data_IF_254619160435
#
_entry.id   IF_254619160435
#
_cell.length_a   1.000
_cell.length_b   1.000
_cell.length_c   1.000
_cell.angle_alpha   90.00
_cell.angle_beta   90.00
_cell.angle_gamma   90.00
#
_symmetry.space_group_name_H-M   'P 1'
#
loop_
_entity.id
_entity.type
_entity.pdbx_description
1 polymer ?
#
# COMPACT_ATOMS: atom_id res chain seq x y z
N UNK A 1 -24.49 36.09 -14.09
CA UNK A 1 -25.65 34.42 -14.93
C UNK A 1 -24.49 33.41 -15.32
N UNK A 2 -23.96 34.46 -15.77
CA UNK A 2 -22.99 33.80 -16.57
C UNK A 2 -21.53 32.94 -15.55
N UNK A 3 -21.13 33.98 -14.51
CA UNK A 3 -20.17 33.15 -13.42
C UNK A 3 -20.74 31.85 -12.90
N UNK A 4 -22.32 31.86 -12.52
CA UNK A 4 -22.25 30.56 -12.05
C UNK A 4 -22.51 29.27 -12.74
N UNK A 5 -22.67 28.87 -13.89
CA UNK A 5 -22.60 28.50 -15.18
C UNK A 5 -20.94 27.88 -15.63
N UNK A 6 -19.78 29.14 -14.96
CA UNK A 6 -18.41 28.66 -15.08
C UNK A 6 -17.77 28.09 -14.01
N UNK A 7 -18.54 28.25 -13.01
CA UNK A 7 -18.40 28.02 -11.81
C UNK A 7 -18.51 26.33 -11.59
N UNK A 8 -20.06 26.24 -12.08
CA UNK A 8 -20.13 24.79 -12.78
C UNK A 8 -19.40 23.92 -13.30
N UNK A 9 -19.56 24.40 -14.42
CA UNK A 9 -18.30 23.82 -15.18
C UNK A 9 -17.18 23.53 -14.70
N UNK A 10 -16.41 24.75 -14.20
CA UNK A 10 -15.16 24.16 -13.39
C UNK A 10 -15.42 23.11 -12.46
N UNK A 11 -16.50 23.17 -11.63
CA UNK A 11 -16.24 21.71 -10.71
C UNK A 11 -16.90 20.36 -11.46
N UNK A 12 -17.41 20.45 -12.27
CA UNK A 12 -17.62 18.99 -13.48
C UNK A 12 -16.18 18.54 -14.01
N UNK A 13 -15.20 19.51 -14.37
CA UNK A 13 -14.10 19.27 -14.40
C UNK A 13 -13.02 18.86 -13.66
N UNK A 14 -13.05 19.53 -12.26
CA UNK A 14 -12.36 19.15 -11.33
C UNK A 14 -12.60 17.72 -11.08
N UNK A 15 -13.95 17.36 -10.89
CA UNK A 15 -14.81 15.76 -10.51
C UNK A 15 -13.77 14.37 -11.68
N UNK A 16 -14.23 15.32 -12.87
CA UNK A 16 -13.57 14.58 -14.05
C UNK A 16 -12.18 14.20 -14.16
N UNK A 17 -11.54 15.15 -13.42
CA UNK A 17 -9.95 15.23 -13.62
C UNK A 17 -9.46 14.15 -11.55
N UNK A 18 -10.37 14.31 -10.76
CA UNK A 18 -9.90 13.43 -9.76
C UNK A 18 -9.92 12.30 -9.88
N UNK A 19 -11.40 11.80 -10.46
CA UNK A 19 -12.12 10.68 -10.68
C UNK A 19 -10.43 9.92 -12.01
N UNK A 20 -9.97 10.67 -13.10
CA UNK A 20 -9.20 10.17 -13.71
C UNK A 20 -8.09 10.06 -13.24
N UNK A 21 -7.52 11.00 -12.29
CA UNK A 21 -6.19 10.99 -11.38
C UNK A 21 -6.67 9.13 -10.93
N UNK A 22 -7.71 8.91 -10.33
CA UNK A 22 -8.04 7.55 -9.15
C UNK A 22 -7.38 6.83 -10.33
N UNK A 23 -8.50 6.97 -11.50
CA UNK A 23 -8.42 5.25 -12.34
C UNK A 23 -6.72 5.16 -12.84
N UNK A 24 -6.53 6.18 -13.24
CA UNK A 24 -5.35 6.20 -13.69
C UNK A 24 -3.94 5.74 -12.68
N UNK A 25 -4.19 6.45 -11.38
CA UNK A 25 -3.42 5.79 -10.01
C UNK A 25 -3.53 4.06 -9.93
N UNK A 26 -5.42 3.74 -10.51
CA UNK A 26 -5.81 2.34 -10.00
C UNK A 26 -5.04 1.34 -10.96
N UNK A 27 -5.07 2.06 -12.45
CA UNK A 27 -4.23 1.37 -13.70
C UNK A 27 -3.09 1.14 -13.18
N UNK A 28 -2.52 2.09 -12.81
CA UNK A 28 -0.66 2.02 -11.99
C UNK A 28 -0.53 1.06 -10.91
N UNK A 29 -1.29 1.07 -9.89
CA UNK A 29 -1.56 0.04 -8.80
C UNK A 29 -1.30 -1.35 -9.24
N UNK A 30 -2.17 -1.57 -10.93
CA UNK A 30 -2.54 -2.79 -10.93
C UNK A 30 -1.10 -3.71 -11.10
N UNK A 31 -0.13 -2.90 -11.28
CA UNK A 31 1.11 -3.29 -12.09
C UNK A 31 2.04 -4.35 -11.12
N UNK A 32 1.80 -4.58 -9.63
CA UNK A 32 2.58 -5.13 -8.79
C UNK A 32 2.28 -6.55 -9.24
N UNK A 33 2.77 -7.56 -10.30
CA UNK A 33 2.66 -8.75 -10.28
C UNK A 33 3.44 -9.50 -9.20
N UNK A 34 2.16 -10.19 -8.53
CA UNK A 34 2.25 -11.15 -7.37
C UNK A 34 3.07 -12.33 -8.47
N UNK A 35 4.07 -12.66 -7.50
CA UNK A 35 4.56 -14.05 -7.81
C UNK A 35 3.82 -15.18 -7.60
N UNK A 36 2.68 -15.21 -7.02
CA UNK A 36 2.23 -16.44 -6.57
C UNK A 36 1.26 -16.59 -7.08
N UNK A 37 0.84 -17.96 -7.94
CA UNK A 37 -0.19 -18.32 -8.15
C UNK A 37 -0.63 -19.51 -7.26
N UNK A 38 -1.30 -19.77 -6.15
CA UNK A 38 -2.16 -20.53 -5.90
C UNK A 38 -1.46 -20.55 -4.04
N UNK A 39 -2.75 -20.63 -3.55
CA UNK A 39 -3.01 -20.99 -2.13
C UNK A 39 -2.60 -20.18 -0.79
N UNK A 40 -3.05 -19.25 -0.31
CA UNK A 40 -2.96 -18.59 0.61
C UNK A 40 -1.94 -17.77 1.20
N UNK A 41 -2.80 -16.14 1.17
CA UNK A 41 -1.83 -15.47 1.98
C UNK A 41 -0.39 -14.95 2.31
N UNK A 42 -0.02 -14.16 1.30
CA UNK A 42 1.37 -13.69 1.23
C UNK A 42 1.65 -12.58 2.43
N UNK A 43 1.28 -13.08 3.67
CA UNK A 43 1.81 -12.93 5.02
C UNK A 43 3.68 -12.72 5.27
N UNK A 44 4.14 -11.74 4.74
CA UNK A 44 5.81 -11.59 5.29
C UNK A 44 5.62 -11.70 6.76
N UNK A 45 5.57 -13.43 6.66
CA UNK A 45 6.09 -14.18 8.36
C UNK A 45 7.14 -13.17 9.14
N UNK A 46 6.57 -12.54 9.77
CA UNK A 46 7.49 -11.99 10.63
C UNK A 46 7.69 -13.50 12.14
N UNK A 47 8.97 -14.09 11.93
CA UNK A 47 9.66 -15.40 12.13
C UNK A 47 10.28 -14.81 14.06
N UNK A 48 10.35 -15.89 14.62
CA UNK A 48 11.01 -15.38 16.19
C UNK A 48 12.66 -15.76 15.24
N UNK A 49 13.38 -15.15 15.83
CA UNK A 49 15.33 -15.03 15.75
C UNK A 49 16.02 -16.42 15.95
N UNK A 50 16.19 -17.00 14.81
CA UNK A 50 17.29 -18.25 14.76
C UNK A 50 18.78 -17.58 14.76
N UNK A 51 19.86 -18.44 15.99
CA UNK A 51 20.85 -18.41 15.93
C UNK A 51 21.81 -18.36 14.23
N UNK A 52 22.18 -17.30 13.32
CA UNK A 52 22.40 -17.41 12.11
C UNK A 52 21.96 -16.09 10.86
N UNK A 53 20.83 -15.63 11.91
CA UNK A 53 19.88 -14.55 11.21
C UNK A 53 20.46 -13.01 11.48
N UNK A 54 20.89 -12.44 10.37
CA UNK A 54 20.94 -11.30 10.02
C UNK A 54 20.42 -10.85 11.54
N UNK A 55 21.54 -9.44 12.45
CA UNK A 55 20.61 -8.76 13.64
C UNK A 55 19.99 -7.75 13.05
N UNK A 56 20.63 -6.71 11.76
CA UNK A 56 19.60 -5.81 10.80
C UNK A 56 18.60 -5.93 10.80
N UNK A 57 18.30 -7.65 10.12
CA UNK A 57 16.50 -7.91 10.13
C UNK A 57 15.64 -7.84 11.79
N UNK A 58 16.38 -7.79 12.65
CA UNK A 58 15.32 -7.53 13.85
C UNK A 58 14.34 -6.53 13.60
N UNK A 59 12.96 -6.82 13.78
CA UNK A 59 12.29 -6.05 13.83
C UNK A 59 11.96 -5.77 15.59
N UNK A 60 12.17 -4.50 15.87
CA UNK A 60 12.07 -4.13 17.18
C UNK A 60 10.69 -3.49 17.80
N UNK A 61 10.23 -3.52 16.93
CA UNK A 61 8.79 -3.38 17.25
C UNK A 61 8.12 -4.62 17.48
N UNK A 62 7.93 -5.61 16.61
CA UNK A 62 7.23 -6.93 17.06
C UNK A 62 8.40 -7.46 18.47
N UNK A 63 9.77 -6.91 18.67
CA UNK A 63 10.19 -7.96 19.63
C UNK A 63 9.72 -7.12 20.73
N UNK A 64 9.65 -6.10 21.36
CA UNK A 64 9.04 -5.19 22.45
C UNK A 64 7.89 -5.48 22.74
N UNK A 65 7.04 -5.91 21.52
CA UNK A 65 5.60 -6.42 22.21
C UNK A 65 5.46 -7.95 22.31
N UNK A 66 6.26 -8.55 21.70
CA UNK A 66 6.13 -10.15 22.05
C UNK A 66 7.25 -11.05 23.09
N UNK A 67 7.99 -9.83 23.24
CA UNK A 67 9.51 -10.10 24.78
C UNK A 67 10.14 -11.33 24.25
N UNK A 68 10.23 -11.48 22.85
CA UNK A 68 11.18 -12.68 22.34
C UNK A 68 11.51 -11.73 21.22
N UNK A 69 12.76 -12.49 20.33
CA UNK A 69 13.78 -11.67 19.24
C UNK A 69 12.59 -12.30 18.14
N UNK A 70 12.34 -10.93 16.91
CA UNK A 70 11.38 -11.65 15.66
C UNK A 70 12.32 -11.02 15.17
N UNK A 71 12.60 -11.29 13.28
CA UNK A 71 13.23 -10.46 12.22
C UNK A 71 11.75 -10.70 11.27
N UNK A 72 12.25 -10.00 10.23
CA UNK A 72 10.79 -9.70 9.41
C UNK A 72 11.67 -10.20 7.77
#
# INVERSE_FOLDING_TARGET
MRSVEQDEILRRIRWIEIRARKLAEEMFAGEYASAFKGRGIEFSEVREYTPGDDIRLIDWNVTARMGSLYVK
#
